data_IF_552855216875
#
_entry.id   IF_552855216875
#
_cell.length_a   1.000
_cell.length_b   1.000
_cell.length_c   1.000
_cell.angle_alpha   90.00
_cell.angle_beta   90.00
_cell.angle_gamma   90.00
#
_symmetry.space_group_name_H-M   'P 1'
#
loop_
_entity.id
_entity.type
_entity.pdbx_description
1 polymer ?
#
# COMPACT_ATOMS: atom_id res chain seq x y z
N UNK A 1 -12.08 -8.76 -1.00
CA UNK A 1 -11.02 -7.27 -1.57
C UNK A 1 -11.34 -6.22 -1.00
N UNK A 2 -10.72 -5.24 -0.97
CA UNK A 2 -10.88 -4.25 -0.05
C UNK A 2 -10.39 -2.71 -0.49
N UNK A 3 -10.68 -1.83 -1.01
CA UNK A 3 -9.64 -0.51 -1.49
C UNK A 3 -8.80 -1.08 -3.00
N UNK A 4 -9.46 -0.90 -3.61
CA UNK A 4 -7.51 -0.91 -4.44
C UNK A 4 -7.05 -0.04 -4.67
N UNK A 5 -6.28 -0.19 -4.97
CA UNK A 5 -4.98 0.82 -6.24
C UNK A 5 -4.37 0.29 -7.04
N UNK A 6 -4.76 0.97 -8.37
CA UNK A 6 -4.33 0.18 -9.49
C UNK A 6 -3.14 1.52 -9.80
N UNK A 7 -2.00 0.71 -10.46
CA UNK A 7 -0.82 1.56 -10.53
C UNK A 7 -0.01 1.03 -11.99
N UNK A 8 0.28 2.04 -12.91
CA UNK A 8 0.87 1.60 -14.40
C UNK A 8 2.44 1.70 -13.96
N UNK A 9 2.79 0.78 -14.42
CA UNK A 9 4.49 0.60 -14.84
C UNK A 9 5.17 -0.32 -15.59
N UNK A 10 5.66 0.45 -16.58
CA UNK A 10 6.32 -0.69 -17.36
C UNK A 10 5.26 -1.32 -18.66
N UNK A 11 4.61 -0.80 -18.78
CA UNK A 11 3.42 -1.06 -19.54
C UNK A 11 2.58 -2.32 -19.21
N UNK A 12 2.90 -2.31 -17.87
CA UNK A 12 1.85 -3.61 -16.52
C UNK A 12 0.92 -2.80 -15.82
N UNK A 13 -0.50 -3.47 -15.67
CA UNK A 13 -0.97 -2.77 -14.29
C UNK A 13 -1.25 -3.97 -12.97
N UNK A 14 -0.76 -2.90 -11.93
CA UNK A 14 -0.31 -3.49 -11.09
C UNK A 14 -1.89 -3.11 -9.92
N UNK A 15 -2.22 -3.87 -9.36
CA UNK A 15 -3.54 -3.62 -8.56
C UNK A 15 -3.16 -3.97 -7.10
N UNK A 16 -2.95 -3.17 -5.68
CA UNK A 16 -3.26 -3.45 -5.04
C UNK A 16 -4.16 -3.55 -3.96
N UNK A 17 -3.79 -4.55 -2.80
CA UNK A 17 -5.65 -4.80 -2.76
C UNK A 17 -5.76 -5.44 -1.02
N UNK A 18 -6.75 -4.93 -0.21
CA UNK A 18 -6.45 -5.33 1.10
C UNK A 18 -7.66 -6.61 0.98
N UNK A 19 -7.11 -7.90 1.36
CA UNK A 19 -7.65 -8.77 1.96
C UNK A 19 -7.76 -8.80 3.08
N UNK A 20 -9.10 -8.19 3.49
CA UNK A 20 -9.32 -8.99 4.87
C UNK A 20 -10.19 -10.64 5.18
N UNK A 21 -10.35 -11.13 5.61
CA UNK A 21 -10.33 -12.81 5.58
C UNK A 21 -12.16 -12.28 6.40
N UNK A 22 -12.86 -12.90 6.00
CA UNK A 22 -14.00 -13.24 6.91
C UNK A 22 -14.32 -13.84 7.91
N UNK A 23 -12.99 -14.13 8.59
CA UNK A 23 -13.22 -15.17 9.78
C UNK A 23 -12.61 -13.89 10.60
N UNK A 24 -13.41 -14.53 12.42
CA UNK A 24 -12.91 -13.45 13.06
C UNK A 24 -11.47 -13.66 13.44
N UNK A 25 -11.21 -12.76 14.22
CA UNK A 25 -9.46 -12.54 14.46
C UNK A 25 -8.94 -12.93 13.59
N UNK A 26 -8.74 -12.15 12.18
CA UNK A 26 -7.90 -12.32 11.16
C UNK A 26 -7.55 -11.00 10.95
N UNK A 27 -6.12 -10.57 10.47
CA UNK A 27 -5.90 -8.79 10.43
C UNK A 27 -5.44 -8.54 9.14
N UNK A 28 -5.63 -9.81 7.92
CA UNK A 28 -6.09 -8.90 6.65
C UNK A 28 -4.83 -9.21 6.34
N UNK A 29 -4.40 -8.50 5.28
CA UNK A 29 -2.67 -8.50 4.34
C UNK A 29 -3.44 -7.57 3.22
N UNK A 30 -2.07 -7.15 2.77
CA UNK A 30 -2.50 -6.24 1.33
C UNK A 30 -1.86 -7.33 0.13
N UNK A 31 -1.86 -7.43 -0.31
CA UNK A 31 -1.39 -8.24 -1.83
C UNK A 31 -1.63 -7.37 -3.04
N UNK A 32 -0.90 -7.95 -4.07
CA UNK A 32 -0.39 -6.92 -5.50
C UNK A 32 -0.84 -8.21 -6.74
N UNK A 33 -1.64 -8.05 -7.45
CA UNK A 33 -1.35 -8.72 -8.47
C UNK A 33 -1.36 -7.56 -9.99
N UNK A 34 -0.97 -8.79 -11.34
CA UNK A 34 -0.47 -7.75 -12.19
C UNK A 34 -1.34 -8.42 -13.44
N UNK A 35 -1.25 -7.76 -14.66
CA UNK A 35 -1.97 -7.48 -15.60
C UNK A 35 -1.42 -6.86 -16.82
N UNK A 36 -1.52 -7.40 -18.18
CA UNK A 36 -1.11 -6.53 -19.34
C UNK A 36 -1.98 -5.66 -19.74
N UNK A 37 -3.27 -5.68 -19.12
CA UNK A 37 -4.61 -4.76 -19.65
C UNK A 37 -5.45 -4.61 -18.27
N UNK A 38 -5.47 -3.23 -18.82
CA UNK A 38 -6.34 -2.41 -17.27
C UNK A 38 -7.52 -3.29 -16.45
N UNK A 39 -8.10 -3.75 -17.59
CA UNK A 39 -9.40 -4.62 -17.23
C UNK A 39 -8.65 -6.20 -16.60
N UNK A 40 -7.74 -6.69 -16.81
CA UNK A 40 -7.76 -7.59 -16.26
C UNK A 40 -7.37 -8.99 -17.69
N UNK A 41 -7.42 -10.25 -17.40
CA UNK A 41 -7.61 -10.66 -15.82
C UNK A 41 -6.08 -10.43 -15.43
N UNK A 42 -6.31 -10.59 -14.09
CA UNK A 42 -5.06 -10.16 -13.01
C UNK A 42 -4.42 -11.48 -12.77
N UNK A 43 -3.24 -11.52 -12.47
CA UNK A 43 -2.58 -12.59 -11.66
C UNK A 43 -1.88 -12.27 -10.31
N UNK A 44 -2.19 -13.11 -9.58
CA UNK A 44 -1.27 -13.18 -8.12
C UNK A 44 0.28 -13.11 -8.64
N UNK A 45 1.05 -11.67 -8.24
CA UNK A 45 2.15 -11.46 -8.44
C UNK A 45 2.77 -12.16 -7.07
N UNK A 46 2.49 -12.36 -6.03
CA UNK A 46 3.81 -13.05 -4.81
C UNK A 46 2.68 -14.83 -4.67
N UNK A 47 1.96 -14.97 -4.79
CA UNK A 47 1.17 -15.90 -4.33
C UNK A 47 1.09 -15.99 -2.64
N UNK A 48 1.23 -14.91 -2.26
CA UNK A 48 1.05 -14.37 -0.67
C UNK A 48 1.07 -13.22 -0.70
N UNK A 49 0.48 -12.60 0.73
CA UNK A 49 0.21 -10.96 0.48
C UNK A 49 1.71 -10.46 0.66
N UNK A 50 1.89 -8.87 -0.01
CA UNK A 50 2.73 -8.45 0.40
C UNK A 50 3.07 -7.75 1.88
N UNK A 51 1.91 -7.36 2.44
CA UNK A 51 2.14 -7.71 4.08
C UNK A 51 1.21 -8.32 4.77
N UNK A 52 1.37 -8.88 5.85
CA UNK A 52 0.25 -9.37 6.65
C UNK A 52 0.62 -9.69 8.34
N UNK A 53 1.59 -8.62 8.09
CA UNK A 53 1.26 -8.11 9.52
C UNK A 53 0.89 -6.89 10.47
N UNK A 54 1.03 -6.89 11.64
CA UNK A 54 0.42 -5.55 12.29
C UNK A 54 2.18 -4.83 12.46
N UNK A 55 2.32 -3.36 12.12
CA UNK A 55 3.36 -3.02 12.57
C UNK A 55 3.26 -1.63 12.58
N UNK A 56 3.59 -0.96 13.89
CA UNK A 56 3.10 -0.03 14.29
C UNK A 56 2.08 0.26 14.87
N UNK A 57 1.05 -0.90 15.19
CA UNK A 57 0.00 -1.23 15.56
C UNK A 57 -1.30 -0.74 14.39
N UNK A 58 -0.63 -0.70 13.48
CA UNK A 58 -1.15 -0.32 11.82
C UNK A 58 -1.83 -1.51 10.98
N UNK A 59 -3.15 -2.10 11.21
CA UNK A 59 -3.99 -2.90 10.30
C UNK A 59 -3.56 -3.10 9.19
N UNK A 60 -3.06 -4.05 7.75
CA UNK A 60 -2.23 -3.95 7.07
C UNK A 60 -3.74 -3.65 6.50
N UNK A 61 -4.33 -2.69 6.05
CA UNK A 61 -5.44 -2.46 4.86
C UNK A 61 -5.73 -1.06 4.33
N UNK A 62 -6.26 -0.79 3.56
CA UNK A 62 -6.61 0.64 2.60
C UNK A 62 -5.21 1.08 2.28
N UNK A 63 -4.35 0.54 0.88
CA UNK A 63 -3.16 0.27 0.87
C UNK A 63 -3.41 1.49 -0.49
N UNK A 64 -2.26 2.69 -0.28
CA UNK A 64 -2.46 3.66 -1.56
C UNK A 64 -0.96 3.84 -1.84
N UNK A 65 -0.80 3.53 -3.47
CA UNK A 65 0.75 3.47 -3.63
C UNK A 65 0.57 4.72 -4.29
N UNK A 66 2.02 5.47 -3.89
CA UNK A 66 2.03 6.98 -5.08
C UNK A 66 3.85 6.74 -5.42
N UNK A 67 3.76 7.44 -6.58
CA UNK A 67 5.21 7.67 -7.65
C UNK A 67 5.58 8.68 -7.45
N UNK A 68 6.89 8.85 -6.67
CA UNK A 68 7.34 10.08 -6.41
C UNK A 68 8.85 9.99 -7.47
N UNK A 69 8.70 10.31 -8.60
CA UNK A 69 10.11 10.26 -9.55
C UNK A 69 10.47 9.17 -9.97
N UNK A 70 10.04 8.34 -9.89
CA UNK A 70 10.17 6.89 -10.29
C UNK A 70 10.48 6.04 -8.67
N UNK A 71 10.16 6.27 -7.95
CA UNK A 71 10.22 5.62 -6.34
C UNK A 71 9.04 5.80 -6.01
N UNK A 72 8.72 4.35 -5.69
CA UNK A 72 6.90 4.02 -5.35
C UNK A 72 6.73 3.75 -3.72
N UNK A 73 5.78 4.54 -3.66
CA UNK A 73 6.09 4.42 -1.83
C UNK A 73 4.10 3.78 -1.74
N UNK A 74 3.90 3.21 -0.40
CA UNK A 74 2.81 2.92 -0.18
C UNK A 74 2.60 2.89 1.01
N UNK A 75 1.44 3.62 1.60
CA UNK A 75 0.43 4.37 2.45
C UNK A 75 -0.31 3.43 2.69
N UNK A 76 -0.12 2.88 4.05
CA UNK A 76 -1.40 2.30 4.67
C UNK A 76 -2.04 2.02 5.93
N UNK A 77 -2.58 1.64 6.19
CA UNK A 77 -3.21 1.50 7.81
C UNK A 77 -4.85 1.48 8.30
N UNK A 78 -4.82 0.68 9.29
CA UNK A 78 -6.34 0.94 10.06
C UNK A 78 -6.26 0.82 11.31
N UNK A 79 -6.86 0.69 11.94
CA UNK A 79 -7.08 1.20 13.32
C UNK A 79 -6.59 2.49 14.05
N UNK A 80 -6.33 3.52 13.74
CA UNK A 80 -6.07 4.45 13.88
C UNK A 80 -4.72 4.84 13.27
N UNK A 81 -3.86 3.65 12.99
CA UNK A 81 -2.55 3.59 12.86
C UNK A 81 -1.72 3.65 11.15
N UNK A 82 -0.96 4.85 10.60
CA UNK A 82 -1.07 4.80 9.31
C UNK A 82 0.89 4.43 9.47
N UNK A 83 1.04 3.23 8.70
CA UNK A 83 2.80 3.14 7.85
C UNK A 83 2.16 4.19 6.36
N UNK A 84 4.17 4.20 6.12
CA UNK A 84 4.67 4.38 4.53
C UNK A 84 5.75 2.98 4.38
N UNK A 85 5.92 2.70 3.44
CA UNK A 85 6.82 1.27 3.27
C UNK A 85 7.20 1.91 1.45
N UNK A 86 8.37 1.66 1.85
CA UNK A 86 8.83 1.64 0.34
C UNK A 86 9.16 0.40 -1.05
N UNK A 87 8.44 0.63 -2.14
CA UNK A 87 8.43 -0.65 -2.92
C UNK A 87 9.37 -1.16 -3.49
N UNK A 88 9.94 -1.98 -3.56
CA UNK A 88 11.15 -1.92 -4.71
C UNK A 88 10.48 -2.34 -6.34
N UNK A 89 11.69 -1.93 -7.23
CA UNK A 89 11.17 -1.83 -8.83
C UNK A 89 10.26 -2.68 -9.36
N UNK A 90 9.93 -4.12 -9.11
CA UNK A 90 8.89 -5.02 -9.21
C UNK A 90 7.77 -5.10 -9.02
N UNK A 91 7.48 -4.61 -7.19
CA UNK A 91 6.42 -4.08 -6.60
C UNK A 91 6.80 -6.16 -5.90
N UNK A 92 7.82 -6.39 -5.71
CA UNK A 92 7.34 -8.09 -5.32
C UNK A 92 8.25 -8.17 -3.21
N UNK A 93 8.70 -6.76 -3.23
CA UNK A 93 8.87 -6.36 -1.47
C UNK A 93 9.59 -5.12 -1.12
N UNK A 94 9.93 -4.79 -0.08
CA UNK A 94 10.04 -3.24 0.68
C UNK A 94 11.30 -3.28 0.08
N UNK A 95 11.69 -1.82 0.33
CA UNK A 95 13.16 -1.74 0.14
C UNK A 95 13.11 -0.74 1.97
N UNK A 96 14.08 -1.07 2.47
CA UNK A 96 14.24 0.03 3.43
C UNK A 96 14.72 1.80 3.09
N UNK A 97 14.62 2.69 4.15
CA UNK A 97 14.30 3.76 3.99
C UNK A 97 15.91 4.46 4.27
N UNK A 98 16.76 5.31 3.52
CA UNK A 98 18.22 5.64 4.05
C UNK A 98 18.38 5.61 5.88
N UNK A 99 17.65 5.58 6.45
CA UNK A 99 17.79 5.18 8.20
C UNK A 99 17.58 3.55 7.97
N UNK A 100 17.21 2.53 7.22
CA UNK A 100 17.42 1.45 7.71
C UNK A 100 16.18 1.45 8.32
N UNK A 101 15.26 1.96 8.23
CA UNK A 101 13.72 1.65 8.51
C UNK A 101 13.31 0.92 7.43
N UNK A 102 12.20 -0.04 7.77
CA UNK A 102 11.27 -0.25 6.45
C UNK A 102 10.06 0.01 6.54
N UNK A 103 9.14 0.09 7.96
CA UNK A 103 7.94 0.76 8.39
C UNK A 103 7.96 1.76 9.48
N UNK A 104 7.76 3.24 8.55
CA UNK A 104 7.55 4.22 9.19
C UNK A 104 6.52 4.76 9.52
N UNK A 105 5.95 5.07 10.78
CA UNK A 105 4.64 5.42 11.25
C UNK A 105 4.33 6.68 10.44
N UNK A 106 3.61 7.67 10.07
CA UNK A 106 2.83 8.83 9.47
C UNK A 106 2.00 9.07 9.69
N UNK A 107 1.25 8.66 11.02
CA UNK A 107 -0.38 8.40 11.55
C UNK A 107 -0.60 10.38 11.66
N UNK A 108 -1.59 10.84 11.21
CA UNK A 108 -1.72 11.67 11.27
C UNK A 108 -3.02 12.33 12.01
N UNK A 109 -3.46 13.69 12.81
CA UNK A 109 -4.06 13.68 14.43
C UNK A 109 -5.45 13.11 13.69
N UNK A 110 -6.36 12.58 14.52
CA UNK A 110 -7.83 11.86 13.97
C UNK A 110 -7.64 11.40 12.76
N UNK A 111 -6.18 10.23 12.77
CA UNK A 111 -6.39 9.45 11.34
C UNK A 111 -7.05 8.14 11.73
N UNK A 112 -7.96 7.51 11.07
CA UNK A 112 -8.74 6.31 11.31
C UNK A 112 -8.31 5.39 10.30
N UNK A 113 -8.36 5.73 9.15
CA UNK A 113 -7.60 4.97 8.03
C UNK A 113 -7.98 5.22 6.48
N UNK A 114 -8.22 5.07 5.30
CA UNK A 114 -7.52 5.41 4.23
C UNK A 114 -6.95 6.29 3.73
N UNK A 115 -5.93 6.30 3.96
CA UNK A 115 -4.42 7.39 3.25
C UNK A 115 -4.93 7.60 1.78
N UNK A 116 -4.51 8.84 1.50
CA UNK A 116 -4.22 9.43 0.32
C UNK A 116 -3.38 10.66 -0.04
N UNK A 117 -2.38 10.03 -1.12
CA UNK A 117 -1.26 11.46 -1.20
C UNK A 117 -0.89 12.08 -2.48
N UNK A 118 -0.92 13.60 -2.66
CA UNK A 118 -0.47 13.90 -3.71
C UNK A 118 0.48 15.05 -3.63
N UNK A 119 0.81 15.07 -4.82
CA UNK A 119 2.29 16.34 -4.68
C UNK A 119 1.48 17.63 -5.64
N UNK A 120 1.36 18.54 -5.24
CA UNK A 120 1.12 19.83 -5.88
C UNK A 120 2.12 20.93 -5.55
N UNK A 121 2.92 21.53 -6.78
CA UNK A 121 3.30 22.80 -6.46
C UNK A 121 4.58 22.48 -5.82
N UNK A 122 5.08 21.41 -6.12
CA UNK A 122 6.01 20.93 -4.87
C UNK A 122 6.01 20.57 -3.31
N UNK A 123 4.88 20.63 -3.11
CA UNK A 123 4.33 20.77 -1.54
C UNK A 123 3.78 19.10 -1.83
N UNK A 124 3.83 18.10 -0.47
CA UNK A 124 2.54 16.94 -0.13
C UNK A 124 1.59 17.24 0.57
N UNK A 125 0.10 16.66 -0.12
CA UNK A 125 -0.97 17.06 0.86
C UNK A 125 -1.52 15.39 0.82
N UNK A 126 -1.52 15.01 2.33
CA UNK A 126 -1.74 13.96 2.87
C UNK A 126 -3.88 13.96 3.40
N UNK A 127 -4.60 13.53 2.46
CA UNK A 127 -6.09 12.91 2.74
C UNK A 127 -6.09 12.10 3.84
N UNK A 128 -7.34 12.20 4.98
CA UNK A 128 -7.40 11.13 5.83
C UNK A 128 -8.93 11.27 6.05
N UNK A 129 -9.42 10.02 5.96
CA UNK A 129 -11.12 9.41 6.08
C UNK A 129 -10.97 9.65 8.26
#
# INVERSE_FOLDING_TARGET
>A
MWAPSVIRKNGKYYIFFGANDVHEGEIGGIGVAVSDRPEGPYKDLLGKPLINEIVNGAQPIDQFVYNDNGHYYMYYGGWGHCNVVQLNDDFTGLVPFEDGTVYKEVTPENYVEGPFMFKKDGKYYFYVE
#
